data_IF_425188020984
#
_entry.id   IF_425188020984
#
_cell.length_a   1.000
_cell.length_b   1.000
_cell.length_c   1.000
_cell.angle_alpha   90.00
_cell.angle_beta   90.00
_cell.angle_gamma   90.00
#
_symmetry.space_group_name_H-M   'P 1'
#
loop_
_entity.id
_entity.type
_entity.pdbx_description
1 polymer ?
#
# COMPACT_ATOMS: atom_id res chain seq x y z
N UNK A 1 -3.22 -2.82 21.07
CA UNK A 1 -2.64 -1.95 20.30
C UNK A 1 -1.15 -3.14 19.60
N UNK A 2 -0.24 -3.50 20.54
CA UNK A 2 0.99 -3.90 20.17
C UNK A 2 0.64 -4.99 18.87
N UNK A 3 -0.31 -5.45 19.05
CA UNK A 3 -1.08 -6.99 18.20
C UNK A 3 -1.17 -6.17 16.78
N UNK A 4 -1.92 -4.66 16.86
CA UNK A 4 -2.04 -4.26 15.54
C UNK A 4 -0.48 -3.75 15.09
N UNK A 5 -0.14 -3.04 15.69
CA UNK A 5 1.57 -2.96 15.26
C UNK A 5 1.96 -4.24 14.85
N UNK A 6 2.13 -5.12 15.50
CA UNK A 6 2.73 -6.26 15.00
C UNK A 6 2.29 -6.87 13.75
N UNK A 7 0.50 -6.74 13.36
CA UNK A 7 -0.17 -7.50 12.44
C UNK A 7 0.53 -6.37 10.91
N UNK A 8 0.39 -4.68 11.26
CA UNK A 8 0.81 -3.86 10.61
C UNK A 8 2.36 -3.97 9.34
N UNK A 9 3.12 -4.22 10.50
CA UNK A 9 4.59 -5.07 10.16
C UNK A 9 4.72 -5.82 9.35
N UNK A 10 3.79 -7.23 9.82
CA UNK A 10 3.72 -8.34 8.97
C UNK A 10 2.86 -7.92 7.65
N UNK A 11 2.31 -7.17 7.31
CA UNK A 11 1.38 -7.00 6.21
C UNK A 11 2.28 -5.73 5.52
N UNK A 12 2.96 -4.90 5.93
CA UNK A 12 4.19 -4.51 5.27
C UNK A 12 5.36 -5.14 4.61
N UNK A 13 6.04 -5.91 5.31
CA UNK A 13 6.83 -7.10 5.02
C UNK A 13 6.07 -8.14 3.54
N UNK A 14 4.85 -8.31 3.74
CA UNK A 14 3.79 -9.11 2.74
C UNK A 14 3.83 -8.40 1.24
N UNK A 15 3.45 -6.77 1.54
CA UNK A 15 3.20 -5.90 0.49
C UNK A 15 4.55 -6.11 -0.08
N UNK A 16 5.70 -5.64 0.52
CA UNK A 16 7.14 -5.24 0.03
C UNK A 16 7.89 -6.40 -0.88
N UNK A 17 7.31 -7.81 -0.06
CA UNK A 17 7.82 -8.94 -0.97
C UNK A 17 7.08 -8.95 -2.25
N UNK A 18 6.12 -8.93 -2.28
CA UNK A 18 5.03 -8.78 -3.49
C UNK A 18 5.45 -7.79 -4.63
N UNK A 19 5.95 -6.26 -4.21
CA UNK A 19 6.14 -5.32 -4.85
C UNK A 19 7.47 -5.56 -5.85
N UNK A 20 8.48 -6.54 -4.97
CA UNK A 20 9.82 -7.20 -5.44
C UNK A 20 9.52 -8.27 -6.72
N UNK A 21 8.67 -9.15 -6.10
CA UNK A 21 8.39 -10.00 -7.50
C UNK A 21 7.66 -9.46 -8.39
N UNK A 22 6.49 -8.75 -8.20
CA UNK A 22 5.90 -7.71 -9.04
C UNK A 22 6.75 -7.36 -10.39
N UNK A 23 7.95 -5.82 -9.66
CA UNK A 23 8.87 -5.60 -10.30
C UNK A 23 9.65 -6.47 -11.36
N UNK A 24 9.97 -7.69 -10.66
CA UNK A 24 10.64 -8.13 -12.05
C UNK A 24 9.07 -9.15 -13.34
N UNK A 25 8.06 -9.21 -12.78
CA UNK A 25 7.37 -9.87 -13.40
C UNK A 25 6.95 -8.52 -14.77
N UNK A 26 7.00 -7.50 -13.96
CA UNK A 26 6.35 -6.53 -15.07
C UNK A 26 7.19 -5.50 -16.10
N UNK A 27 8.49 -6.11 -15.69
CA UNK A 27 9.09 -6.14 -16.90
C UNK A 27 9.17 -6.73 -18.12
N UNK A 28 8.67 -7.88 -17.89
CA UNK A 28 8.30 -8.82 -19.45
C UNK A 28 7.44 -9.31 -19.46
N UNK A 29 6.84 -8.51 -20.77
CA UNK A 29 5.34 -8.44 -21.68
C UNK A 29 4.84 -9.78 -21.10
N UNK A 30 5.33 -10.63 -21.84
CA UNK A 30 5.02 -12.37 -21.49
C UNK A 30 4.22 -12.73 -20.33
N UNK A 31 5.45 -12.63 -19.33
CA UNK A 31 5.38 -12.89 -17.74
C UNK A 31 3.35 -12.33 -17.36
N UNK A 32 3.76 -11.20 -17.63
CA UNK A 32 2.37 -9.71 -16.98
C UNK A 32 0.81 -10.62 -17.48
N UNK A 33 1.21 -11.10 -18.82
CA UNK A 33 -0.01 -11.89 -19.31
C UNK A 33 -0.51 -13.51 -19.01
N UNK A 34 0.26 -13.66 -18.19
CA UNK A 34 -0.04 -15.08 -17.45
C UNK A 34 -1.12 -15.24 -16.19
N UNK A 35 -1.55 -15.85 -16.19
CA UNK A 35 -2.72 -16.49 -14.73
C UNK A 35 -1.63 -16.13 -13.52
N UNK A 36 -1.13 -16.87 -13.27
CA UNK A 36 0.27 -16.83 -12.50
C UNK A 36 0.38 -15.11 -11.72
N UNK A 37 0.56 -14.19 -12.98
CA UNK A 37 1.07 -12.64 -12.66
C UNK A 37 -0.58 -12.16 -12.32
N UNK A 38 -1.46 -12.56 -12.58
CA UNK A 38 -2.61 -11.94 -12.24
C UNK A 38 -3.42 -11.85 -10.79
N UNK A 39 -2.97 -13.10 -10.27
CA UNK A 39 -3.62 -13.72 -9.10
C UNK A 39 -2.36 -12.74 -8.22
N UNK A 40 -0.80 -12.95 -8.64
CA UNK A 40 0.15 -12.21 -7.86
C UNK A 40 -0.55 -10.54 -7.82
N UNK A 41 -0.86 -9.74 -8.64
CA UNK A 41 -1.54 -8.51 -8.61
C UNK A 41 -2.81 -8.27 -7.94
N UNK A 42 -3.30 -8.96 -7.77
CA UNK A 42 -4.99 -9.21 -6.93
C UNK A 42 -4.42 -9.41 -5.52
N UNK A 43 -3.56 -10.45 -5.35
CA UNK A 43 -2.84 -10.87 -3.84
C UNK A 43 -2.38 -9.69 -3.66
N UNK A 44 -1.48 -8.95 -4.36
CA UNK A 44 -0.82 -7.63 -3.93
C UNK A 44 -1.94 -6.15 -3.60
N UNK A 45 -3.34 -6.25 -4.49
CA UNK A 45 -4.40 -5.24 -4.60
C UNK A 45 -4.72 -5.67 -3.02
N UNK A 46 -5.37 -6.28 -2.60
CA UNK A 46 -5.97 -6.83 -1.57
C UNK A 46 -5.32 -6.67 -0.34
N UNK A 47 -4.15 -7.12 -0.30
CA UNK A 47 -3.04 -6.48 0.29
C UNK A 47 -2.96 -5.49 1.14
N UNK A 48 -2.73 -4.43 0.12
CA UNK A 48 -2.65 -2.73 0.24
C UNK A 48 -3.73 -2.36 0.37
N UNK A 49 -5.10 -2.60 0.26
CA UNK A 49 -6.55 -2.63 0.64
C UNK A 49 -6.83 -2.44 2.19
N UNK A 50 -6.08 -4.03 2.59
CA UNK A 50 -6.88 -4.53 3.90
C UNK A 50 -5.43 -3.68 4.72
N UNK A 51 -4.42 -3.48 4.41
CA UNK A 51 -3.35 -2.82 5.21
C UNK A 51 -3.87 -1.24 5.51
N UNK A 52 -4.48 -0.34 4.54
CA UNK A 52 -4.89 0.72 4.44
C UNK A 52 -5.83 0.73 5.39
N UNK A 53 -6.97 -0.15 5.28
CA UNK A 53 -8.36 -0.39 6.25
C UNK A 53 -8.05 -0.40 7.49
N UNK A 54 -6.72 -0.97 7.83
CA UNK A 54 -6.90 -1.64 8.78
C UNK A 54 -6.22 -0.55 9.94
N UNK A 55 -4.98 0.49 9.24
CA UNK A 55 -4.81 1.55 9.94
C UNK A 55 -5.74 2.65 9.83
N UNK A 56 -6.71 2.43 8.97
CA UNK A 56 -7.71 3.84 9.46
C UNK A 56 -8.45 3.53 10.65
N UNK A 57 -8.99 2.11 10.92
CA UNK A 57 -9.71 1.34 12.01
C UNK A 57 -8.94 1.53 13.24
N UNK A 58 -7.71 0.94 13.24
CA UNK A 58 -6.74 0.94 14.22
C UNK A 58 -5.92 1.96 14.76
N UNK A 59 -4.48 2.68 14.11
CA UNK A 59 -4.35 3.82 14.31
C UNK A 59 -5.21 4.94 14.47
N UNK A 60 -5.78 5.91 13.75
CA UNK A 60 -5.71 7.31 13.15
C UNK A 60 -7.31 7.30 14.55
N UNK A 61 -7.90 6.62 14.34
CA UNK A 61 -9.17 6.70 15.42
C UNK A 61 -9.03 7.56 16.83
N UNK A 62 -7.63 6.80 17.32
CA UNK A 62 -6.93 6.90 18.86
C UNK A 62 -6.12 8.23 18.79
N UNK A 63 -5.30 7.98 17.36
CA UNK A 63 -4.19 9.82 17.41
C UNK A 63 -4.85 11.16 17.16
N UNK A 64 -5.78 10.87 16.26
CA UNK A 64 -6.56 12.55 16.12
C UNK A 64 -7.84 12.40 17.48
N UNK A 65 -7.64 11.98 18.43
CA UNK A 65 -8.61 12.61 19.50
C UNK A 65 -7.67 12.93 20.48
N UNK A 66 -6.32 12.58 20.66
CA UNK A 66 -5.11 12.91 21.42
C UNK A 66 -5.00 14.29 21.86
N UNK A 67 -4.56 14.67 22.83
CA UNK A 67 -5.29 16.21 23.39
C UNK A 67 -3.44 17.07 23.24
N UNK A 68 -2.70 16.21 22.86
CA UNK A 68 -1.47 16.78 22.18
C UNK A 68 -1.77 16.71 20.70
N UNK A 69 -1.39 18.48 20.69
CA UNK A 69 -1.91 18.78 18.76
C UNK A 69 -0.50 18.08 18.11
N UNK A 70 0.70 17.96 18.78
CA UNK A 70 1.56 17.60 17.58
C UNK A 70 1.35 15.85 17.50
N UNK A 71 1.03 15.04 18.05
CA UNK A 71 0.31 13.81 17.60
C UNK A 71 -0.70 13.67 16.72
N UNK A 72 -1.97 14.80 17.11
CA UNK A 72 -2.74 15.02 15.81
C UNK A 72 -2.82 15.90 14.81
N UNK A 73 -1.58 16.17 14.88
CA UNK A 73 -0.82 17.02 13.22
C UNK A 73 -0.36 15.95 12.51
N UNK A 74 0.24 14.85 13.40
CA UNK A 74 1.24 14.05 12.42
C UNK A 74 0.30 12.50 11.97
N UNK A 75 -0.72 12.27 12.95
CA UNK A 75 -1.83 11.45 12.65
C UNK A 75 -2.63 12.14 11.02
N UNK A 76 -2.67 13.66 11.09
CA UNK A 76 -3.92 13.86 10.03
C UNK A 76 -2.94 13.73 9.11
N UNK A 77 -1.38 14.08 8.89
CA UNK A 77 -0.05 14.17 7.98
C UNK A 77 -0.55 12.39 6.78
N UNK A 78 -0.26 11.50 7.89
CA UNK A 78 -0.27 10.10 7.54
C UNK A 78 -1.83 9.64 6.84
N UNK A 79 -2.75 9.89 7.58
CA UNK A 79 -4.20 9.90 7.61
C UNK A 79 -4.60 10.81 5.91
N UNK A 80 -4.35 11.57 5.62
CA UNK A 80 -4.01 12.17 4.59
C UNK A 80 -2.96 11.31 3.28
N UNK A 81 -2.27 10.90 3.41
CA UNK A 81 -1.27 10.39 2.91
C UNK A 81 -1.38 8.96 2.39
N UNK A 82 -1.90 8.38 3.31
CA UNK A 82 -2.85 7.20 3.03
C UNK A 82 -4.17 7.05 2.36
N UNK A 83 -5.13 8.05 2.28
CA UNK A 83 -6.46 8.63 1.40
C UNK A 83 -5.73 8.68 0.20
N UNK A 84 -4.64 9.85 -0.30
CA UNK A 84 -4.47 9.89 -1.63
C UNK A 84 -3.46 8.59 -1.97
N UNK A 85 -3.10 7.74 -1.21
CA UNK A 85 -2.15 6.40 -1.74
C UNK A 85 -3.60 5.75 -2.35
N UNK A 86 -4.35 5.69 -1.30
CA UNK A 86 -5.87 4.47 -1.62
C UNK A 86 -6.64 5.00 -2.67
N UNK A 87 -6.62 6.26 -3.23
CA UNK A 87 -7.32 7.28 -4.25
C UNK A 87 -6.24 6.89 -5.71
N UNK A 88 -5.23 6.84 -6.00
CA UNK A 88 -4.13 6.03 -6.54
C UNK A 88 -4.11 5.43 -7.11
N UNK A 89 -3.98 4.42 -6.11
CA UNK A 89 -4.30 2.90 -6.00
C UNK A 89 -5.84 2.53 -6.70
N UNK A 90 -6.74 2.70 -6.07
CA UNK A 90 -8.24 2.23 -6.81
C UNK A 90 -8.20 2.91 -8.06
N UNK A 91 -7.61 3.65 -9.01
CA UNK A 91 -7.59 4.32 -10.11
C UNK A 91 -6.51 3.40 -10.83
N UNK A 92 -5.35 2.81 -10.66
CA UNK A 92 -4.57 2.04 -11.34
C UNK A 92 -5.17 0.73 -11.33
N UNK A 93 -5.49 0.16 -9.99
CA UNK A 93 -6.47 -1.37 -10.05
C UNK A 93 -7.74 -1.11 -10.95
N UNK A 94 -8.37 -0.10 -11.43
CA UNK A 94 -9.59 0.23 -12.16
C UNK A 94 -8.97 0.13 -13.79
N UNK A 95 -7.57 0.69 -14.13
CA UNK A 95 -7.32 0.74 -15.10
C UNK A 95 -6.38 -0.57 -15.50
N UNK A 96 -5.92 -1.63 -14.69
CA UNK A 96 -5.07 -2.25 -15.06
C UNK A 96 -5.30 -3.60 -14.51
N UNK A 97 -6.06 -3.53 -13.14
CA UNK A 97 -6.19 -5.14 -12.95
C UNK A 97 -7.66 -5.83 -12.74
N UNK A 98 -8.83 -5.04 -13.53
CA UNK A 98 -9.88 -5.35 -13.93
C UNK A 98 -9.91 -5.63 -15.48
N UNK A 99 -11.08 -6.75 -15.45
CA UNK A 99 -11.34 -7.66 -17.12
C UNK A 99 -11.84 -6.36 -17.57
N UNK A 100 -11.39 -5.36 -18.82
CA UNK A 100 -11.44 -4.91 -19.77
C UNK A 100 -11.02 -5.49 -20.61
N UNK A 101 -11.63 -6.09 -21.50
CA UNK A 101 -11.10 -7.14 -22.78
C UNK A 101 -9.99 -6.48 -23.77
N UNK A 102 -9.09 -7.28 -23.15
CA UNK A 102 -7.56 -6.94 -23.38
C UNK A 102 -7.14 -7.54 -24.78
N UNK A 103 -6.84 -6.37 -25.88
CA UNK A 103 -6.65 -7.00 -26.72
C UNK A 103 -5.44 -5.92 -27.64
N UNK A 104 -5.36 -4.63 -26.42
CA UNK A 104 -4.36 -3.72 -26.81
C UNK A 104 -3.86 -3.24 -25.76
N UNK A 105 -3.39 -3.43 -25.07
CA UNK A 105 -2.67 -3.03 -23.28
C UNK A 105 -1.55 -2.22 -23.84
N UNK A 106 -0.84 -1.46 -23.95
CA UNK A 106 0.40 -0.70 -23.97
C UNK A 106 1.29 -1.55 -22.75
N UNK A 107 1.86 -2.17 -22.89
CA UNK A 107 2.61 -3.03 -21.76
C UNK A 107 3.80 -1.71 -21.40
N UNK A 108 4.34 -1.21 -21.78
CA UNK A 108 5.20 0.08 -21.48
C UNK A 108 4.38 0.85 -20.63
N UNK A 109 2.85 1.63 -20.96
CA UNK A 109 2.45 2.15 -20.05
C UNK A 109 2.21 1.77 -18.33
N UNK A 110 1.69 0.31 -18.84
CA UNK A 110 1.48 -0.62 -17.86
C UNK A 110 2.71 -0.71 -16.93
N UNK A 111 3.85 -0.88 -17.49
CA UNK A 111 4.90 -1.02 -16.54
C UNK A 111 5.76 0.11 -15.68
N UNK A 112 5.20 1.47 -16.31
CA UNK A 112 5.61 2.58 -16.26
C UNK A 112 4.59 3.15 -14.99
N UNK A 113 3.34 2.78 -14.88
CA UNK A 113 2.19 3.19 -14.25
C UNK A 113 2.51 2.16 -12.87
N UNK A 114 2.40 0.91 -12.81
CA UNK A 114 3.38 -0.10 -12.10
C UNK A 114 4.18 0.11 -10.91
N UNK A 115 5.30 0.80 -11.60
CA UNK A 115 6.73 1.15 -10.77
C UNK A 115 6.21 2.42 -9.94
N UNK A 116 5.97 3.73 -10.75
CA UNK A 116 5.26 4.71 -9.77
C UNK A 116 4.24 3.88 -8.32
N UNK A 117 3.38 3.18 -8.68
CA UNK A 117 2.58 2.78 -8.11
C UNK A 117 3.33 1.94 -6.32
N UNK A 118 4.53 0.80 -7.18
CA UNK A 118 5.10 0.34 -6.11
C UNK A 118 5.98 1.32 -5.25
N UNK A 119 6.70 2.04 -6.17
CA UNK A 119 7.28 3.54 -5.25
C UNK A 119 6.70 4.11 -4.40
N UNK A 120 5.78 4.37 -4.62
CA UNK A 120 4.45 5.20 -3.80
C UNK A 120 4.88 4.41 -2.71
N UNK A 121 4.28 2.72 -2.44
CA UNK A 121 3.98 1.99 -1.58
C UNK A 121 4.97 1.77 -0.88
N UNK A 122 6.02 1.52 -1.54
CA UNK A 122 7.35 1.35 -0.57
C UNK A 122 8.09 2.18 0.09
N UNK A 123 7.91 3.66 0.14
CA UNK A 123 8.33 4.89 0.58
C UNK A 123 6.96 4.76 1.62
N UNK A 124 6.13 4.72 1.49
CA UNK A 124 4.83 4.70 2.44
C UNK A 124 5.42 3.72 3.84
N UNK A 125 5.86 2.32 3.59
CA UNK A 125 5.75 1.55 4.09
C UNK A 125 6.89 1.46 4.84
N UNK A 126 8.33 2.35 4.44
CA UNK A 126 9.36 2.89 4.68
C UNK A 126 9.48 3.59 6.23
N UNK A 127 8.58 5.06 6.03
CA UNK A 127 8.15 5.95 6.55
C UNK A 127 7.70 4.86 7.82
N UNK A 128 6.50 4.23 7.84
CA UNK A 128 6.16 3.36 9.05
C UNK A 128 6.76 2.41 9.58
N UNK A 129 7.64 1.98 8.96
CA UNK A 129 8.27 0.76 9.94
C UNK A 129 9.90 1.26 10.72
N UNK A 130 9.58 2.59 10.56
CA UNK A 130 10.99 3.09 10.65
C UNK A 130 10.51 4.66 11.97
N UNK A 131 9.01 5.49 11.35
CA UNK A 131 9.28 6.29 12.04
C UNK A 131 8.03 6.25 12.46
N UNK A 132 6.42 5.99 11.83
CA UNK A 132 5.39 6.53 12.35
C UNK A 132 4.82 5.03 13.28
N UNK A 133 5.03 3.87 13.43
CA UNK A 133 4.83 2.63 14.37
C UNK A 133 5.49 2.96 15.45
N UNK A 134 7.04 3.63 15.73
CA UNK A 134 7.96 4.08 16.48
C UNK A 134 7.12 5.16 17.10
N UNK A 135 6.91 5.91 16.60
CA UNK A 135 5.83 7.03 17.34
C UNK A 135 4.69 6.58 17.61
N UNK A 136 3.70 5.40 16.88
CA UNK A 136 2.62 5.40 17.96
C UNK A 136 2.94 4.60 19.12
N UNK A 137 3.94 3.62 19.13
CA UNK A 137 4.52 2.81 20.22
C UNK A 137 4.44 3.88 21.24
N UNK A 138 5.29 4.75 21.16
CA UNK A 138 5.64 5.94 22.20
C UNK A 138 4.45 6.58 22.76
N UNK A 139 3.86 7.18 22.05
CA UNK A 139 2.31 7.56 22.53
C UNK A 139 1.45 7.11 23.28
N UNK A 140 1.21 5.57 23.16
CA UNK A 140 0.16 4.83 24.00
C UNK A 140 1.22 3.78 24.55
N UNK A 141 2.19 3.86 24.99
CA UNK A 141 2.96 3.18 26.26
C UNK A 141 2.80 3.92 27.63
#
# INVERSE_FOLDING_TARGET
MEFQLEKLTKQNREIEELCKVLLVVVESEAATCTQVSRELFERFSDKVIAHLTLEDAALYSNLLDHDDKGVNEMATRYLNGARELKRLFTSYERTWCKPAEKKNRDHGKFAEETREIFRLVMERISKEDHEFFSAVAAIQG
#
